data_IF_692426887707
#
_entry.id   IF_692426887707
#
_cell.length_a   1.000
_cell.length_b   1.000
_cell.length_c   1.000
_cell.angle_alpha   90.00
_cell.angle_beta   90.00
_cell.angle_gamma   90.00
#
_symmetry.space_group_name_H-M   'P 1'
#
loop_
_entity.id
_entity.type
_entity.pdbx_description
1 polymer ?
#
# COMPACT_ATOMS: atom_id res chain seq x y z
N UNK A 1 -13.69 -3.45 -15.27
CA UNK A 1 -12.84 -3.02 -15.85
C UNK A 1 -13.26 -2.17 -17.43
N UNK A 2 -13.40 -1.11 -17.63
CA UNK A 2 -14.04 -0.25 -18.85
C UNK A 2 -13.29 -0.54 -20.32
N UNK A 3 -13.90 -1.38 -21.30
CA UNK A 3 -13.34 -1.51 -22.61
C UNK A 3 -12.44 -0.41 -23.65
N UNK A 4 -12.82 0.78 -23.08
CA UNK A 4 -12.34 1.63 -23.50
C UNK A 4 -10.47 1.97 -23.33
N UNK A 5 -9.59 1.20 -22.16
CA UNK A 5 -8.83 1.17 -21.67
C UNK A 5 -8.11 0.09 -22.77
N UNK A 6 -8.69 -0.35 -23.54
CA UNK A 6 -8.44 -1.52 -24.61
C UNK A 6 -8.17 -1.19 -25.55
N UNK A 7 -8.78 0.03 -25.74
CA UNK A 7 -8.84 0.10 -27.65
C UNK A 7 -7.45 0.48 -28.18
N UNK A 8 -6.38 1.26 -27.15
CA UNK A 8 -5.34 1.36 -27.80
C UNK A 8 -4.50 -0.59 -28.16
N UNK A 9 -4.94 -1.56 -27.66
CA UNK A 9 -4.61 -2.69 -28.49
C UNK A 9 -5.52 -3.03 -29.96
N UNK A 10 -5.97 -2.23 -30.46
CA UNK A 10 -7.21 -2.46 -32.07
C UNK A 10 -6.60 -2.01 -32.76
N UNK A 11 -5.36 -0.94 -33.24
CA UNK A 11 -5.20 -0.57 -34.08
C UNK A 11 -4.80 -1.48 -35.15
N UNK A 12 -5.19 -2.19 -35.69
CA UNK A 12 -4.87 -2.44 -37.26
C UNK A 12 -3.41 -2.81 -38.09
N UNK A 13 -2.47 -3.38 -36.97
CA UNK A 13 -1.74 -3.85 -37.34
C UNK A 13 -1.40 -5.28 -37.39
N UNK A 14 -1.35 -6.01 -38.12
CA UNK A 14 -0.85 -7.77 -37.63
C UNK A 14 0.16 -7.94 -37.32
N UNK A 15 0.42 -8.98 -36.31
CA UNK A 15 1.47 -9.31 -34.79
C UNK A 15 1.75 -8.06 -33.87
N UNK A 16 0.85 -8.09 -32.64
CA UNK A 16 1.49 -7.86 -31.84
C UNK A 16 2.70 -8.35 -31.58
N UNK A 17 4.11 -7.59 -30.86
CA UNK A 17 4.93 -7.89 -30.60
C UNK A 17 5.57 -8.60 -29.41
N UNK A 18 4.54 -8.05 -28.93
CA UNK A 18 4.15 -8.41 -26.98
C UNK A 18 3.13 -9.13 -26.89
N UNK A 19 3.61 -10.85 -26.05
CA UNK A 19 2.46 -11.46 -25.50
C UNK A 19 1.55 -10.85 -24.63
N UNK A 20 0.70 -11.31 -24.39
CA UNK A 20 -0.55 -11.24 -23.04
C UNK A 20 0.11 -11.14 -21.48
N UNK A 21 1.43 -12.21 -21.48
CA UNK A 21 2.34 -12.71 -20.41
C UNK A 21 2.92 -11.23 -20.50
N UNK A 22 3.93 -10.50 -21.45
CA UNK A 22 4.72 -9.44 -21.40
C UNK A 22 3.62 -8.33 -20.80
N UNK A 23 2.84 -8.05 -21.49
CA UNK A 23 1.80 -6.87 -21.03
C UNK A 23 1.56 -7.16 -19.48
N UNK A 24 1.07 -8.19 -18.76
CA UNK A 24 0.67 -8.76 -17.68
C UNK A 24 2.09 -8.32 -16.90
N UNK A 25 3.56 -8.71 -17.17
CA UNK A 25 4.29 -8.55 -17.03
C UNK A 25 4.94 -6.75 -16.57
N UNK A 26 4.67 -6.50 -17.41
CA UNK A 26 5.33 -4.88 -17.32
C UNK A 26 3.79 -4.03 -16.61
N UNK A 27 2.44 -4.07 -16.43
CA UNK A 27 1.71 -3.94 -15.39
C UNK A 27 1.95 -4.43 -13.92
N UNK A 28 2.47 -5.27 -13.74
CA UNK A 28 3.16 -5.52 -12.70
C UNK A 28 4.33 -5.25 -12.04
N UNK A 29 5.00 -4.78 -12.97
CA UNK A 29 6.49 -4.10 -12.98
C UNK A 29 6.22 -2.72 -12.19
N UNK A 30 5.24 -1.55 -13.12
CA UNK A 30 4.63 -0.65 -13.30
C UNK A 30 3.81 -0.50 -11.45
N UNK A 31 3.38 -1.55 -11.79
CA UNK A 31 2.60 -1.69 -9.88
C UNK A 31 2.86 -1.19 -9.00
N UNK A 32 4.47 -2.34 -9.04
CA UNK A 32 5.39 -2.55 -8.19
C UNK A 32 6.16 -1.57 -7.71
N UNK A 33 6.43 -0.85 -8.54
CA UNK A 33 7.27 0.50 -8.61
C UNK A 33 6.37 2.01 -8.45
N UNK A 34 5.06 1.75 -8.56
CA UNK A 34 4.07 2.77 -7.86
C UNK A 34 3.76 2.75 -6.43
N UNK A 35 3.53 1.23 -5.75
CA UNK A 35 3.24 1.08 -4.96
C UNK A 35 4.78 0.90 -3.72
N UNK A 36 5.56 1.19 -4.48
CA UNK A 36 7.17 1.15 -3.30
C UNK A 36 7.48 3.26 -3.31
N UNK A 37 7.18 3.62 -4.75
CA UNK A 37 6.96 4.95 -4.20
C UNK A 37 6.18 5.82 -3.22
N UNK A 38 5.09 4.80 -3.21
CA UNK A 38 3.54 5.44 -2.56
C UNK A 38 4.14 5.06 -0.90
N UNK A 39 5.21 3.85 -0.74
CA UNK A 39 5.37 3.34 0.50
C UNK A 39 6.57 4.30 1.20
N UNK A 40 7.30 4.78 0.25
CA UNK A 40 8.31 5.39 0.65
C UNK A 40 8.03 6.92 1.10
N UNK A 41 6.80 7.57 0.14
CA UNK A 41 6.37 8.84 0.27
C UNK A 41 5.60 8.65 1.67
N UNK A 42 5.04 8.03 2.29
CA UNK A 42 3.93 7.87 3.44
C UNK A 42 4.90 7.43 4.39
N UNK A 43 6.32 7.23 4.11
CA UNK A 43 7.07 6.89 5.13
C UNK A 43 8.17 8.55 5.70
N UNK A 44 8.23 9.03 4.49
CA UNK A 44 8.59 10.37 4.53
C UNK A 44 7.22 11.35 4.98
N UNK A 45 6.41 11.36 5.19
CA UNK A 45 5.36 11.58 5.71
C UNK A 45 5.39 11.62 6.82
N UNK A 46 5.51 10.64 7.49
CA UNK A 46 5.81 10.34 8.95
C UNK A 46 6.65 10.67 9.50
N UNK A 47 7.80 10.42 8.90
CA UNK A 47 8.82 11.61 9.54
C UNK A 47 8.86 13.38 9.47
N UNK A 48 8.29 13.99 8.48
CA UNK A 48 7.52 15.02 8.29
C UNK A 48 6.98 15.67 9.51
N UNK A 49 5.69 14.64 9.89
CA UNK A 49 4.74 15.04 10.93
C UNK A 49 5.14 14.50 12.59
N UNK A 50 5.74 13.28 12.58
CA UNK A 50 6.26 13.47 14.01
C UNK A 50 7.48 12.28 14.17
N UNK A 51 8.81 13.05 13.86
CA UNK A 51 9.45 12.64 13.73
C UNK A 51 9.82 11.18 14.41
N UNK A 52 9.61 11.60 16.14
CA UNK A 52 10.11 10.96 17.03
C UNK A 52 9.11 9.29 17.12
N UNK A 53 7.69 9.57 16.72
CA UNK A 53 7.43 8.18 16.50
C UNK A 53 7.69 7.63 14.93
N UNK A 54 8.16 8.29 13.69
CA UNK A 54 8.85 7.60 12.93
C UNK A 54 10.01 6.92 13.35
N UNK A 55 10.96 7.74 14.49
CA UNK A 55 11.97 6.95 14.73
C UNK A 55 11.47 5.80 15.83
N UNK A 56 10.43 5.75 16.29
CA UNK A 56 10.79 4.67 17.88
C UNK A 56 9.81 3.43 16.60
N UNK A 57 9.13 3.64 15.61
CA UNK A 57 8.83 2.32 14.80
C UNK A 57 9.46 2.15 13.73
N UNK A 58 10.53 2.88 13.08
CA UNK A 58 11.75 2.33 11.93
C UNK A 58 12.86 1.58 12.97
N UNK A 59 13.19 2.13 14.29
CA UNK A 59 13.99 1.02 15.26
C UNK A 59 13.45 -0.15 15.13
N UNK A 60 12.55 -0.61 15.31
CA UNK A 60 11.50 -1.54 15.29
C UNK A 60 11.88 -2.95 14.11
N UNK A 61 12.38 -3.84 14.29
CA UNK A 61 12.91 -4.56 12.85
C UNK A 61 11.38 -5.62 12.41
N UNK A 62 11.08 -5.79 11.00
CA UNK A 62 10.14 -6.33 10.98
C UNK A 62 10.42 -7.86 11.44
N UNK A 63 11.40 -8.53 11.21
CA UNK A 63 11.81 -9.83 11.59
C UNK A 63 11.60 -9.99 13.29
N UNK A 64 11.68 -8.68 14.28
CA UNK A 64 11.30 -8.93 15.78
C UNK A 64 10.03 -8.60 15.75
N UNK A 65 9.35 -7.89 14.78
CA UNK A 65 7.67 -8.17 15.28
C UNK A 65 6.88 -9.06 14.87
N UNK A 66 7.32 -9.70 13.94
CA UNK A 66 7.00 -11.77 13.66
C UNK A 66 7.53 -12.56 14.99
N UNK A 67 8.18 -12.06 16.08
CA UNK A 67 9.22 -12.82 16.43
C UNK A 67 8.05 -12.77 18.01
N UNK A 68 7.00 -11.51 18.00
CA UNK A 68 6.30 -11.32 18.96
C UNK A 68 5.48 -12.38 19.49
N UNK A 69 5.45 -12.66 21.14
CA UNK A 69 4.68 -13.70 21.30
C UNK A 69 3.11 -13.23 21.78
N UNK A 70 2.26 -13.87 21.13
CA UNK A 70 1.21 -13.36 20.95
C UNK A 70 0.92 -12.91 20.04
N UNK A 71 1.60 -12.56 19.32
CA UNK A 71 0.82 -11.75 17.79
C UNK A 71 0.84 -12.52 16.60
N UNK A 72 -0.75 -12.52 16.69
CA UNK A 72 -1.43 -12.76 15.63
C UNK A 72 -1.35 -12.28 14.46
N UNK A 73 -1.49 -12.79 13.24
CA UNK A 73 -1.95 -12.57 11.71
C UNK A 73 -2.49 -11.23 11.70
N UNK A 74 -3.64 -11.02 12.09
CA UNK A 74 -4.01 -9.12 12.31
C UNK A 74 -2.96 -8.48 12.92
N UNK A 75 -2.56 -8.14 14.28
CA UNK A 75 -2.04 -7.55 14.74
C UNK A 75 -0.52 -7.56 13.65
N UNK A 76 0.24 -8.29 13.53
CA UNK A 76 1.15 -8.11 12.58
C UNK A 76 1.02 -7.34 11.30
N UNK A 77 -0.16 -7.14 10.69
CA UNK A 77 -0.61 -6.92 9.47
C UNK A 77 -1.25 -4.99 10.30
N UNK A 78 -2.02 -5.02 11.46
CA UNK A 78 -2.03 -3.66 11.82
C UNK A 78 -1.01 -3.11 12.16
N UNK A 79 0.34 -3.51 12.54
CA UNK A 79 1.39 -2.79 12.73
C UNK A 79 2.19 -2.25 11.53
N UNK A 80 2.06 -3.37 10.82
CA UNK A 80 2.34 -2.86 9.26
C UNK A 80 2.23 -1.65 9.01
N UNK A 81 0.98 -1.87 8.65
CA UNK A 81 0.14 -0.61 8.21
C UNK A 81 0.02 0.77 9.30
N UNK A 82 0.62 0.38 10.52
CA UNK A 82 1.10 1.68 11.69
C UNK A 82 2.44 2.34 10.40
N UNK A 83 3.68 1.26 10.93
CA UNK A 83 4.91 1.57 10.52
C UNK A 83 4.72 2.38 9.14
N UNK A 84 4.17 2.24 8.42
CA UNK A 84 3.62 2.65 6.59
C UNK A 84 3.15 3.31 6.61
N UNK A 85 2.12 3.92 7.20
CA UNK A 85 1.11 5.01 7.61
C UNK A 85 0.43 4.68 6.69
N UNK A 86 -0.37 3.07 6.56
CA UNK A 86 -1.19 2.63 5.85
C UNK A 86 -2.16 2.59 6.29
N UNK A 87 -2.73 2.92 7.69
CA UNK A 87 -3.73 2.74 8.56
C UNK A 87 -4.37 3.50 8.14
N UNK A 88 -5.70 2.73 7.47
CA UNK A 88 -7.29 3.13 6.70
C UNK A 88 -8.39 2.81 7.74
N UNK A 89 -8.80 3.59 8.87
CA UNK A 89 -9.88 2.96 9.51
C UNK A 89 -10.44 3.88 8.86
N UNK A 90 -11.46 3.50 7.74
CA UNK A 90 -12.85 3.88 7.16
C UNK A 90 -14.16 3.79 7.77
N UNK A 91 -14.81 4.64 8.53
CA UNK A 91 -15.78 4.86 9.06
C UNK A 91 -16.82 4.68 7.75
N UNK A 92 -17.63 3.55 7.43
CA UNK A 92 -18.74 3.28 6.65
C UNK A 92 -20.12 4.38 6.84
N UNK A 93 -20.06 4.97 8.28
CA UNK A 93 -21.23 5.10 8.91
C UNK A 93 -21.49 6.76 8.32
N UNK A 94 -20.20 7.20 9.00
CA UNK A 94 -19.77 8.52 8.67
C UNK A 94 -18.93 8.88 7.09
N UNK A 95 -18.79 7.75 5.91
CA UNK A 95 -18.24 7.96 4.91
C UNK A 95 -16.56 8.75 5.02
N UNK A 96 -15.80 8.54 5.84
CA UNK A 96 -14.95 9.36 5.88
C UNK A 96 -13.63 8.68 6.89
N UNK A 97 -12.35 9.24 6.87
CA UNK A 97 -11.84 8.27 7.42
C UNK A 97 -11.83 7.95 9.11
N UNK A 98 -12.30 7.33 9.60
CA UNK A 98 -12.45 7.25 10.73
C UNK A 98 -11.44 7.16 11.62
N UNK A 99 -11.26 7.17 13.05
CA UNK A 99 -9.85 6.96 14.37
C UNK A 99 -11.05 6.43 15.19
N UNK A 100 -10.16 4.55 14.64
CA UNK A 100 -10.13 3.62 16.09
C UNK A 100 -10.26 4.08 17.78
N UNK A 101 -9.73 5.13 18.04
CA UNK A 101 -9.24 5.61 19.28
C UNK A 101 -11.09 6.16 19.95
N UNK A 102 -11.64 5.88 21.09
CA UNK A 102 -13.05 6.11 21.33
C UNK A 102 -13.32 7.31 21.46
N UNK A 103 -12.15 8.03 21.43
CA UNK A 103 -12.34 9.66 22.07
C UNK A 103 -12.26 10.53 21.03
N UNK A 104 -12.16 9.85 19.79
CA UNK A 104 -12.16 10.61 18.15
C UNK A 104 -13.56 10.13 17.93
N UNK A 105 -14.69 10.47 18.48
CA UNK A 105 -16.22 10.11 17.97
C UNK A 105 -16.69 11.70 17.27
#
# INVERSE_FOLDING_TARGET
PRLDRLACLWVGKRRWSCTRREIKQRASAISTGDAVALLTQRVQQWNTKDPVIHQALSAIPWQQIRRWPGLDAWGGRFLYRLKTRGIKSYDRLQQRLGCPHTLCV
#
